data_IF_634981460030
#
_entry.id   IF_634981460030
#
_cell.length_a   1.000
_cell.length_b   1.000
_cell.length_c   1.000
_cell.angle_alpha   90.00
_cell.angle_beta   90.00
_cell.angle_gamma   90.00
#
_symmetry.space_group_name_H-M   'P 1'
#
loop_
_entity.id
_entity.type
_entity.pdbx_description
1 polymer ?
#
# COMPACT_ATOMS: atom_id res chain seq x y z
N UNK A 1 14.67 -15.17 7.54
CA UNK A 1 13.45 -15.83 6.90
C UNK A 1 11.45 -14.73 7.61
N UNK A 2 12.01 -14.73 8.62
CA UNK A 2 10.99 -14.06 9.67
C UNK A 2 11.11 -12.47 9.14
N UNK A 3 12.33 -11.79 9.13
CA UNK A 3 12.44 -10.18 9.33
C UNK A 3 11.53 -10.25 8.04
N UNK A 4 12.03 -10.97 7.01
CA UNK A 4 11.36 -11.27 5.44
C UNK A 4 9.78 -10.93 5.47
N UNK A 5 9.17 -11.05 6.32
CA UNK A 5 7.74 -12.12 6.50
C UNK A 5 7.26 -10.76 7.30
N UNK A 6 7.85 -10.33 8.37
CA UNK A 6 7.47 -8.89 9.04
C UNK A 6 7.43 -7.67 8.23
N UNK A 7 8.50 -7.64 7.42
CA UNK A 7 8.22 -6.42 6.49
C UNK A 7 6.85 -6.89 5.39
N UNK A 8 7.06 -7.60 4.96
CA UNK A 8 6.01 -7.63 4.33
C UNK A 8 4.47 -7.98 4.18
N UNK A 9 3.96 -8.41 5.72
CA UNK A 9 2.95 -8.60 6.18
C UNK A 9 2.29 -7.61 7.39
N UNK A 10 3.43 -6.90 7.24
CA UNK A 10 2.90 -5.35 8.21
C UNK A 10 3.29 -4.24 7.82
N UNK A 11 4.81 -4.27 7.64
CA UNK A 11 5.13 -2.80 7.25
C UNK A 11 4.92 -2.21 5.49
N UNK A 12 4.80 -3.32 4.70
CA UNK A 12 4.45 -2.83 3.56
C UNK A 12 2.75 -2.64 3.32
N UNK A 13 1.69 -3.40 3.68
CA UNK A 13 0.60 -2.66 4.41
C UNK A 13 0.48 -1.34 4.78
N UNK A 14 0.99 -1.21 5.81
CA UNK A 14 0.86 0.06 6.81
C UNK A 14 1.56 0.91 5.23
N UNK A 15 2.91 0.99 4.97
CA UNK A 15 3.45 2.26 4.45
C UNK A 15 2.24 2.22 3.07
N UNK A 16 1.60 1.13 2.50
CA UNK A 16 0.54 1.25 1.20
C UNK A 16 -0.70 1.97 1.81
N UNK A 17 -1.29 2.11 3.05
CA UNK A 17 -2.20 2.36 3.37
C UNK A 17 -1.97 3.98 3.57
N UNK A 18 -0.82 4.23 3.77
CA UNK A 18 -0.75 5.71 4.24
C UNK A 18 -0.39 6.35 3.07
N UNK A 19 0.55 5.90 2.05
CA UNK A 19 0.95 6.83 1.15
C UNK A 19 -0.57 6.77 0.26
N UNK A 20 -1.26 6.00 -0.17
CA UNK A 20 -2.63 5.65 -0.63
C UNK A 20 -3.71 7.12 -0.24
N UNK A 21 -3.48 6.60 1.19
CA UNK A 21 -4.30 7.97 1.67
C UNK A 21 -4.05 9.66 1.22
N UNK A 22 -2.64 9.83 1.78
CA UNK A 22 -1.82 10.66 1.60
C UNK A 22 -2.20 11.15 -0.23
N UNK A 23 -1.89 10.22 -1.01
CA UNK A 23 -2.18 10.32 -2.40
C UNK A 23 -3.25 10.80 -2.43
N UNK A 24 -4.31 10.25 -2.23
CA UNK A 24 -5.71 10.32 -2.28
C UNK A 24 -6.51 11.91 -2.11
N UNK A 25 -5.67 12.23 -0.66
CA UNK A 25 -6.09 13.20 -0.36
C UNK A 25 -5.07 14.41 -1.31
N UNK A 26 -4.04 14.50 -1.65
CA UNK A 26 -3.52 15.40 -2.56
C UNK A 26 -4.09 15.51 -3.91
N UNK A 27 -4.54 14.66 -4.41
CA UNK A 27 -5.48 14.69 -5.57
C UNK A 27 -6.89 15.41 -5.36
N UNK A 28 -7.61 15.51 -4.07
CA UNK A 28 -8.88 15.76 -3.94
C UNK A 28 -9.90 14.60 -4.15
N UNK A 29 -9.13 13.47 -4.37
CA UNK A 29 -10.13 12.09 -4.12
C UNK A 29 -10.67 12.06 -2.43
N UNK A 30 -11.92 12.22 -2.72
CA UNK A 30 -13.00 11.86 -1.31
C UNK A 30 -13.58 10.76 -1.82
N UNK A 31 -13.35 9.43 -1.31
CA UNK A 31 -14.08 8.23 -1.58
C UNK A 31 -14.45 8.06 -0.21
N UNK A 32 -16.08 7.67 0.62
CA UNK A 32 -16.21 7.24 2.07
C UNK A 32 -16.78 5.80 1.40
N UNK A 33 -16.46 4.76 1.86
CA UNK A 33 -16.40 3.57 1.87
C UNK A 33 -18.11 3.12 2.83
N UNK A 34 -18.56 4.40 3.67
CA UNK A 34 -19.46 3.97 3.85
C UNK A 34 -20.83 4.46 3.93
N UNK A 35 -20.59 5.41 3.14
CA UNK A 35 -21.58 6.37 2.41
C UNK A 35 -22.16 6.11 1.15
N UNK A 36 -21.09 6.03 0.25
CA UNK A 36 -20.79 4.83 -1.20
C UNK A 36 -21.36 4.10 -1.55
N UNK A 37 -20.70 3.11 -0.53
CA UNK A 37 -20.66 1.55 -0.53
C UNK A 37 -19.20 1.00 -0.96
N UNK A 38 -19.40 -0.46 -1.56
CA UNK A 38 -18.46 -1.41 -2.14
C UNK A 38 -18.64 -1.37 -3.69
N UNK A 39 -19.84 -0.86 -4.00
CA UNK A 39 -19.88 -0.99 -5.71
C UNK A 39 -20.00 0.50 -6.42
N UNK A 40 -18.83 1.00 -6.15
CA UNK A 40 -18.71 2.61 -6.36
C UNK A 40 -17.52 2.10 -7.66
N UNK A 41 -17.32 3.15 -8.22
CA UNK A 41 -15.74 3.53 -9.17
C UNK A 41 -14.54 4.21 -8.55
N UNK A 42 -15.32 4.89 -7.00
CA UNK A 42 -14.16 5.22 -6.28
C UNK A 42 -13.80 3.77 -5.17
N UNK A 43 -14.55 3.27 -5.07
CA UNK A 43 -13.97 1.40 -4.14
C UNK A 43 -12.97 0.95 -4.91
N UNK A 44 -13.20 1.09 -6.52
CA UNK A 44 -12.07 0.02 -7.28
C UNK A 44 -11.00 0.78 -7.38
N UNK A 45 -11.24 1.98 -7.58
CA UNK A 45 -9.50 2.80 -7.44
C UNK A 45 -9.30 3.02 -6.05
N UNK A 46 -9.98 3.15 -4.93
CA UNK A 46 -9.37 2.68 -3.60
C UNK A 46 -8.26 1.65 -3.32
N UNK A 47 -8.74 0.17 -3.78
CA UNK A 47 -7.90 -1.24 -3.85
C UNK A 47 -7.71 -1.07 -4.99
N UNK A 48 -7.63 -0.58 -6.23
CA UNK A 48 -6.40 -0.55 -7.23
C UNK A 48 -5.08 0.25 -6.93
N UNK A 49 -5.56 1.46 -5.75
CA UNK A 49 -4.47 1.82 -5.98
C UNK A 49 -3.48 1.38 -4.68
N UNK A 50 -3.97 0.77 -3.53
CA UNK A 50 -3.36 -0.15 -2.73
C UNK A 50 -2.96 -1.44 -3.42
N UNK A 51 -3.64 -1.88 -3.94
CA UNK A 51 -2.63 -3.00 -4.77
C UNK A 51 -1.31 -2.64 -5.17
N UNK A 52 -1.39 -1.65 -6.06
CA UNK A 52 -0.18 -1.25 -7.13
C UNK A 52 0.87 -0.55 -6.03
N UNK A 53 0.31 0.35 -4.96
CA UNK A 53 1.62 0.82 -3.97
C UNK A 53 1.91 -0.29 -2.94
N UNK A 54 0.51 -1.37 -2.83
CA UNK A 54 1.71 -2.91 -2.17
C UNK A 54 2.78 -3.24 -2.58
N UNK A 55 2.21 -3.58 -3.60
CA UNK A 55 3.80 -4.02 -4.91
C UNK A 55 4.87 -3.12 -5.22
N UNK A 56 4.69 -1.98 -5.15
CA UNK A 56 5.56 -0.92 -5.24
C UNK A 56 6.50 -0.96 -4.57
N UNK A 57 5.70 -0.99 -2.89
CA UNK A 57 6.13 -1.18 -1.46
C UNK A 57 7.12 -2.46 -1.07
N UNK A 58 6.09 -3.47 -1.47
CA UNK A 58 6.86 -4.90 -1.54
C UNK A 58 8.09 -5.11 -2.16
N UNK A 59 8.33 -4.68 -3.45
CA UNK A 59 9.47 -4.32 -4.19
C UNK A 59 10.51 -4.25 -3.49
N UNK A 60 10.29 -2.33 -3.44
CA UNK A 60 10.92 -1.80 -2.36
C UNK A 60 11.86 -2.02 -0.99
N UNK A 61 11.35 -2.35 -0.25
CA UNK A 61 11.42 -3.23 1.34
C UNK A 61 12.31 -4.58 0.82
N UNK A 62 12.06 -5.41 0.00
CA UNK A 62 12.97 -6.57 -0.78
C UNK A 62 13.79 -5.58 -1.12
N UNK A 63 14.05 -4.68 -1.91
CA UNK A 63 15.44 -4.85 -2.91
C UNK A 63 16.27 -3.99 -1.78
N UNK A 64 15.94 -3.36 -0.89
CA UNK A 64 16.73 -2.34 0.01
C UNK A 64 17.02 -3.23 1.34
N UNK A 65 16.38 -4.13 1.92
CA UNK A 65 16.98 -5.17 3.08
C UNK A 65 17.37 -6.46 2.52
N UNK A 66 17.32 -6.63 1.29
CA UNK A 66 17.70 -7.98 0.97
C UNK A 66 18.81 -7.70 0.44
N UNK A 67 19.49 -6.74 0.33
CA UNK A 67 21.03 -6.05 0.00
C UNK A 67 21.80 -5.59 1.08
N UNK A 68 21.26 -5.54 2.19
CA UNK A 68 22.22 -4.83 3.69
C UNK A 68 22.71 -6.61 4.23
N UNK A 69 22.28 -7.99 3.52
CA UNK A 69 22.45 -9.07 4.22
C UNK A 69 23.67 -9.66 3.23
N UNK A 70 24.31 -9.15 2.23
CA UNK A 70 25.29 -9.57 1.70
C UNK A 70 26.45 -8.70 1.91
N UNK A 71 26.70 -7.94 3.11
CA UNK A 71 28.10 -7.81 3.58
C UNK A 71 28.62 -9.04 4.95
#
# INVERSE_FOLDING_TARGET
>A
METRNTLLKVVAPILTFVAVKVVHNAVGFEYDLFVEGIFNLGFVIDIMSFAVGYAGFSYLLLRVFSRNTSE
#
